data_IF_827861162153
#
_entry.id   IF_827861162153
#
_cell.length_a   1.000
_cell.length_b   1.000
_cell.length_c   1.000
_cell.angle_alpha   90.00
_cell.angle_beta   90.00
_cell.angle_gamma   90.00
#
_symmetry.space_group_name_H-M   'P 1'
#
loop_
_entity.id
_entity.type
_entity.pdbx_description
1 polymer ?
#
# COMPACT_ATOMS: atom_id res chain seq x y z
N UNK A 1 -9.12 -6.79 -18.91
CA UNK A 1 -7.98 -5.69 -18.63
C UNK A 1 -6.80 -5.90 -18.40
N UNK A 2 -5.85 -5.09 -18.78
CA UNK A 2 -4.29 -5.42 -18.56
C UNK A 2 -3.93 -4.89 -17.05
N UNK A 3 -3.77 -5.56 -16.52
CA UNK A 3 -3.47 -5.02 -14.64
C UNK A 3 -1.78 -4.84 -15.08
N UNK A 4 -1.87 -2.98 -15.23
CA UNK A 4 -0.84 -2.49 -15.54
C UNK A 4 0.53 -2.15 -14.94
N UNK A 5 0.52 -2.84 -13.60
CA UNK A 5 1.63 -2.92 -12.44
C UNK A 5 1.60 -4.25 -12.40
N UNK A 6 1.25 -5.34 -13.49
CA UNK A 6 2.03 -6.35 -13.50
C UNK A 6 2.72 -7.37 -12.27
N UNK A 7 1.89 -7.45 -11.08
CA UNK A 7 2.01 -8.04 -9.77
C UNK A 7 2.08 -9.55 -10.50
N UNK A 8 2.86 -10.65 -9.28
CA UNK A 8 2.68 -12.07 -9.69
C UNK A 8 1.32 -11.96 -8.90
N UNK A 9 0.39 -13.17 -9.70
CA UNK A 9 -0.84 -13.87 -9.66
C UNK A 9 -0.87 -14.03 -7.97
N UNK A 10 0.02 -14.61 -7.68
CA UNK A 10 0.50 -14.84 -5.85
C UNK A 10 0.97 -14.40 -5.50
N UNK A 11 0.68 -13.83 -4.09
CA UNK A 11 1.90 -13.23 -2.62
C UNK A 11 1.01 -12.42 -1.99
N UNK A 12 2.10 -11.86 -1.11
CA UNK A 12 1.51 -10.82 0.49
C UNK A 12 2.60 -9.37 -0.34
N UNK A 13 2.00 -8.27 -0.64
CA UNK A 13 2.33 -7.28 -1.36
C UNK A 13 2.17 -6.04 0.09
N UNK A 14 3.43 -6.04 0.36
CA UNK A 14 3.28 -4.95 1.23
C UNK A 14 4.75 -3.63 0.84
N UNK A 15 3.73 -2.32 0.80
CA UNK A 15 4.55 -1.08 0.67
C UNK A 15 4.65 -0.14 1.50
N UNK A 16 3.83 1.13 0.83
CA UNK A 16 3.94 2.25 1.06
C UNK A 16 3.26 3.11 0.44
N UNK A 17 2.07 4.45 0.91
CA UNK A 17 1.44 5.00 -0.14
C UNK A 17 1.01 6.16 0.71
N UNK A 18 1.16 7.40 -0.28
CA UNK A 18 0.72 8.60 0.52
C UNK A 18 -0.87 8.96 0.52
N UNK A 19 -1.56 9.21 1.04
CA UNK A 19 -3.25 9.97 0.85
C UNK A 19 -3.45 10.75 1.44
N UNK A 20 -4.28 11.48 0.86
CA UNK A 20 -4.65 13.29 0.83
C UNK A 20 -5.26 13.68 2.45
N UNK A 21 -5.98 12.37 3.46
CA UNK A 21 -6.81 12.45 3.76
C UNK A 21 -5.83 11.74 5.27
N UNK A 22 -4.61 11.91 4.93
CA UNK A 22 -3.27 11.45 6.21
C UNK A 22 -2.06 12.29 6.21
N UNK A 23 -1.92 12.79 7.03
CA UNK A 23 -0.75 13.39 7.41
C UNK A 23 0.95 12.77 7.32
N UNK A 24 0.71 11.36 7.47
CA UNK A 24 1.87 10.13 7.44
C UNK A 24 1.79 9.12 5.82
N UNK A 25 2.81 8.96 6.19
CA UNK A 25 2.88 7.23 4.75
C UNK A 25 1.72 6.65 5.49
N UNK A 26 1.71 5.83 4.66
CA UNK A 26 0.32 4.69 4.92
C UNK A 26 1.01 3.18 4.99
N UNK A 27 1.28 2.49 5.30
CA UNK A 27 1.91 1.18 5.19
C UNK A 27 0.24 0.67 5.02
N UNK A 28 0.83 -0.03 3.45
CA UNK A 28 -0.39 -0.67 2.50
C UNK A 28 -0.10 -2.22 2.50
N UNK A 29 -1.45 -3.20 1.42
CA UNK A 29 -0.88 -3.96 1.28
C UNK A 29 -2.03 -3.94 0.13
N UNK A 30 -2.17 -4.97 -1.38
CA UNK A 30 -3.09 -5.02 -2.26
C UNK A 30 -4.10 -6.38 -1.96
N UNK A 31 -4.73 -6.32 -1.93
CA UNK A 31 -6.33 -7.42 -1.89
C UNK A 31 -7.29 -7.52 -3.35
N UNK A 32 -6.87 -8.04 -4.12
CA UNK A 32 -8.25 -7.77 -5.32
C UNK A 32 -7.72 -6.64 -6.51
N UNK A 33 -6.55 -6.62 -6.44
CA UNK A 33 -6.73 -5.29 -6.91
C UNK A 33 -6.94 -3.58 -6.04
N UNK A 34 -7.28 -3.50 -5.01
CA UNK A 34 -7.93 -2.77 -4.09
C UNK A 34 -6.46 -2.72 -3.33
N UNK A 35 -6.03 -1.42 -3.17
CA UNK A 35 -4.93 -1.01 -2.26
C UNK A 35 -5.74 -0.58 -1.04
N UNK A 36 -5.08 -0.90 0.52
CA UNK A 36 -5.73 -1.19 1.71
C UNK A 36 -4.50 -0.37 2.39
N UNK A 37 -4.91 0.41 3.69
CA UNK A 37 -4.00 1.53 4.37
C UNK A 37 -4.14 -0.25 5.64
N UNK A 38 -3.09 -0.68 5.93
CA UNK A 38 -2.37 -1.54 7.17
C UNK A 38 -2.04 -0.53 8.13
N UNK A 39 -2.14 0.49 7.99
CA UNK A 39 -1.17 1.25 9.35
C UNK A 39 -1.67 0.83 10.48
N UNK A 40 -0.94 0.78 11.69
CA UNK A 40 -1.29 0.63 13.10
C UNK A 40 -0.56 0.72 14.07
N UNK A 41 -0.88 0.90 15.37
CA UNK A 41 -0.16 0.87 16.36
C UNK A 41 0.85 -0.54 16.68
N UNK A 42 1.05 -1.66 16.16
CA UNK A 42 1.43 -2.51 16.20
C UNK A 42 2.55 -2.40 15.01
N UNK A 43 2.42 -1.99 14.02
CA UNK A 43 3.32 -1.46 13.02
C UNK A 43 2.81 -0.76 12.47
N UNK A 44 3.44 0.58 12.52
CA UNK A 44 3.55 1.87 12.01
C UNK A 44 4.50 2.18 10.84
N UNK A 45 5.27 0.98 10.47
CA UNK A 45 6.41 1.31 9.45
C UNK A 45 6.51 -0.22 8.66
N UNK A 46 7.00 0.23 7.32
CA UNK A 46 7.29 -1.48 7.04
C UNK A 46 8.40 -1.86 7.54
N UNK A 47 9.09 -1.78 8.51
CA UNK A 47 10.17 -2.14 8.73
C UNK A 47 9.41 -2.98 9.75
N UNK A 48 8.62 -2.32 10.32
CA UNK A 48 7.82 -3.12 11.90
C UNK A 48 6.91 -4.01 11.29
N UNK A 49 6.61 -4.56 10.14
CA UNK A 49 5.68 -5.13 9.84
C UNK A 49 6.98 -6.59 9.96
N UNK A 50 8.16 -6.17 9.37
CA UNK A 50 8.78 -7.22 8.71
C UNK A 50 10.00 -7.71 10.24
N UNK A 51 9.88 -6.99 11.07
CA UNK A 51 10.41 -7.33 11.97
C UNK A 51 9.36 -8.25 13.04
N UNK A 52 7.92 -8.62 12.95
CA UNK A 52 7.00 -9.16 13.71
C UNK A 52 7.35 -10.56 13.64
N UNK A 53 6.76 -11.36 14.96
CA UNK A 53 7.20 -12.87 14.49
C UNK A 53 6.67 -13.59 13.65
N UNK A 54 5.36 -12.96 12.73
CA UNK A 54 4.81 -13.51 11.69
C UNK A 54 4.35 -12.21 11.25
N UNK A 55 5.14 -11.34 9.99
CA UNK A 55 4.77 -10.49 8.94
C UNK A 55 3.69 -10.73 7.76
N UNK A 56 3.70 -12.15 7.51
CA UNK A 56 2.53 -12.57 6.39
C UNK A 56 1.73 -12.40 7.06
N UNK A 57 1.66 -13.81 7.82
CA UNK A 57 0.13 -12.93 9.01
C UNK A 57 -0.28 -12.17 9.54
N UNK A 58 0.43 -11.38 10.10
CA UNK A 58 0.38 -10.01 10.37
C UNK A 58 -0.43 -9.38 9.23
N UNK A 59 -0.04 -8.81 7.82
CA UNK A 59 -0.81 -8.34 6.68
C UNK A 59 -1.72 -8.47 6.09
N UNK A 60 -1.93 -10.47 6.15
CA UNK A 60 -3.10 -10.93 5.82
C UNK A 60 -4.07 -10.62 6.79
N UNK A 61 -4.19 -10.95 7.83
CA UNK A 61 -4.98 -10.49 8.75
C UNK A 61 -5.64 -8.72 9.02
N UNK A 62 -4.34 -7.83 8.71
CA UNK A 62 -4.96 -6.58 8.88
C UNK A 62 -6.26 -6.00 8.30
N UNK A 63 -7.51 -5.57 8.88
CA UNK A 63 -8.36 -5.30 8.06
C UNK A 63 -8.44 -4.29 7.08
N UNK A 64 -7.96 -3.36 7.54
CA UNK A 64 -7.44 -2.27 6.93
C UNK A 64 -8.11 -1.21 6.35
N UNK A 65 -8.05 -0.27 5.70
CA UNK A 65 -9.26 0.78 5.26
C UNK A 65 -8.82 0.51 3.30
N UNK A 66 -9.71 0.33 2.29
CA UNK A 66 -9.34 0.79 0.86
C UNK A 66 -8.95 2.24 0.67
N UNK A 67 -8.06 2.38 -0.28
CA UNK A 67 -7.90 3.83 -0.12
C UNK A 67 -7.91 3.95 -1.79
N UNK A 68 -8.36 3.03 -2.70
CA UNK A 68 -8.35 3.34 -3.77
C UNK A 68 -7.88 1.52 -4.67
N UNK A 69 -8.57 1.56 -6.19
CA UNK A 69 -7.83 0.45 -6.94
C UNK A 69 -5.98 0.77 -6.98
N UNK A 70 -5.71 -0.95 -7.33
CA UNK A 70 -4.19 -0.10 -7.61
C UNK A 70 -3.56 0.79 -8.68
N UNK A 71 -4.08 0.48 -9.94
CA UNK A 71 -4.00 0.71 -11.07
C UNK A 71 -3.85 2.33 -11.18
N UNK A 72 -4.70 2.73 -10.77
CA UNK A 72 -5.40 4.40 -10.19
C UNK A 72 -4.19 4.97 -9.71
N UNK A 73 -3.61 4.17 -8.40
CA UNK A 73 -3.06 5.04 -7.67
C UNK A 73 -1.29 4.70 -8.42
N UNK A 74 -1.12 3.86 -8.81
CA UNK A 74 0.23 3.28 -9.80
C UNK A 74 0.07 4.47 -10.99
N UNK A 75 -0.38 4.64 -11.87
CA UNK A 75 -1.16 5.86 -13.10
C UNK A 75 -0.55 7.18 -12.11
N UNK A 76 -0.97 7.62 -10.80
CA UNK A 76 -1.30 8.92 -9.97
C UNK A 76 0.57 9.10 -9.62
N UNK A 77 1.74 8.01 -9.36
CA UNK A 77 2.29 7.42 -9.00
C UNK A 77 3.75 8.71 -9.64
N UNK A 78 3.64 8.28 -10.91
CA UNK A 78 3.89 9.37 -11.85
C UNK A 78 4.21 10.50 -11.49
N UNK A 79 5.45 11.27 -11.31
CA UNK A 79 5.80 12.73 -10.83
C UNK A 79 5.10 14.11 -11.98
N UNK A 80 5.52 13.55 -12.78
CA UNK A 80 4.99 14.67 -13.94
C UNK A 80 3.53 14.67 -13.89
N UNK A 81 2.57 14.23 -13.50
CA UNK A 81 0.99 13.79 -13.85
C UNK A 81 0.53 13.84 -12.39
N UNK A 82 0.94 13.87 -11.35
CA UNK A 82 0.66 13.22 -10.34
C UNK A 82 -0.23 14.46 -9.91
N UNK A 83 -1.38 13.93 -8.81
CA UNK A 83 -2.46 14.87 -8.55
C UNK A 83 -2.29 14.86 -7.22
N UNK A 84 -1.86 15.69 -6.41
CA UNK A 84 -1.61 15.58 -4.61
C UNK A 84 -3.06 15.08 -3.99
N UNK A 85 -3.67 15.32 -4.69
CA UNK A 85 -5.33 15.12 -3.90
C UNK A 85 -5.29 13.51 -4.00
N UNK A 86 -4.73 12.36 -4.95
CA UNK A 86 -5.02 11.21 -5.27
C UNK A 86 -3.73 10.61 -4.44
N UNK A 87 -4.37 9.64 -3.84
CA UNK A 87 -3.17 8.96 -3.34
C UNK A 87 -1.92 8.30 -4.65
N UNK A 88 -0.78 8.26 -3.55
CA UNK A 88 0.63 7.61 -4.79
C UNK A 88 1.54 6.69 -4.45
N UNK A 89 1.83 5.81 -4.83
CA UNK A 89 2.72 5.12 -3.98
C UNK A 89 4.08 5.50 -3.72
N UNK A 90 4.88 5.09 -2.41
CA UNK A 90 6.52 5.45 -1.87
C UNK A 90 7.02 4.21 -1.93
N UNK A 91 8.44 4.55 -1.79
CA UNK A 91 9.28 3.40 -2.05
C UNK A 91 9.21 2.91 -0.51
N UNK A 92 9.12 1.38 -0.58
CA UNK A 92 8.55 0.53 0.40
C UNK A 92 9.63 0.77 1.49
N UNK A 93 10.75 0.98 1.58
CA UNK A 93 11.68 1.59 2.93
C UNK A 93 11.81 2.41 3.87
N UNK A 94 11.16 2.27 4.60
CA UNK A 94 11.49 3.36 5.48
C UNK A 94 12.38 3.02 6.88
#
# INVERSE_FOLDING_TARGET
>A
MTNATHLPAEGLFVGRARASDASHPLVVTVRDGTVFDITSNVAPTVRDVCELPDPAGHVRSAKGRPIGPLDAIAANSFETARDPGKPYLLSPVD
#
